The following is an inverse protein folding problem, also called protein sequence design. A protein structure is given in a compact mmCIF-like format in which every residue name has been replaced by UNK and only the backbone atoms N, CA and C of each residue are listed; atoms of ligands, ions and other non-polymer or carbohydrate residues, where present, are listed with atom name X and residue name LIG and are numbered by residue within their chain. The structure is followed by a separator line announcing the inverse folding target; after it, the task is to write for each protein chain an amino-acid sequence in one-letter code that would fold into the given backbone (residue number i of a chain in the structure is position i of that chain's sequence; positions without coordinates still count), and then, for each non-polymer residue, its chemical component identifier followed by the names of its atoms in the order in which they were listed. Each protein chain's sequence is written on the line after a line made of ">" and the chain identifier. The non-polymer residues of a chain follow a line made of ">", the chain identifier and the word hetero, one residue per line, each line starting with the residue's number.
data_IF_294415506833
#
_entry.id   IF_294415506833
#
_cell.length_a   1.000
_cell.length_b   1.000
_cell.length_c   1.000
_cell.angle_alpha   90.00
_cell.angle_beta   90.00
_cell.angle_gamma   90.00
#
_symmetry.space_group_name_H-M   'P 1'
#
loop_
_entity.id
_entity.type
_entity.pdbx_description
1 polymer ?
#
# COMPACT_ATOMS: atom_id res chain seq x y z
N UNK A 1 15.73 -14.99 -5.67
CA UNK A 1 13.84 -14.63 -6.53
C UNK A 1 13.64 -14.00 -7.98
N UNK A 2 13.12 -13.92 -8.45
CA UNK A 2 13.28 -13.24 -9.39
C UNK A 2 11.89 -12.16 -9.74
N UNK A 3 11.77 -10.99 -10.17
CA UNK A 3 11.30 -10.18 -10.45
C UNK A 3 9.52 -10.88 -11.09
N UNK A 4 8.70 -9.98 -11.01
CA UNK A 4 7.53 -10.47 -11.84
C UNK A 4 6.71 -9.46 -12.49
N UNK A 5 5.72 -9.76 -13.47
CA UNK A 5 4.85 -9.08 -13.56
C UNK A 5 3.46 -9.75 -13.60
N UNK A 6 2.46 -9.22 -14.31
CA UNK A 6 0.91 -10.35 -14.69
C UNK A 6 1.47 -10.57 -16.07
N UNK A 7 0.05 -12.19 -16.14
CA UNK A 7 0.66 -12.41 -17.83
C UNK A 7 -0.53 -11.48 -18.46
N UNK A 8 -1.66 -11.01 -18.21
CA UNK A 8 -2.31 -10.62 -19.08
C UNK A 8 -3.33 -9.36 -18.59
N UNK A 9 -3.44 -8.73 -19.05
CA UNK A 9 -4.04 -6.97 -18.70
C UNK A 9 -5.43 -7.37 -18.00
N UNK A 10 -5.77 -7.09 -16.78
CA UNK A 10 -7.14 -6.92 -16.40
C UNK A 10 -7.55 -5.50 -15.68
N UNK A 11 -8.69 -5.51 -16.15
CA UNK A 11 -9.35 -3.87 -16.38
C UNK A 11 -10.70 -4.24 -14.56
N UNK A 12 -10.77 -2.67 -14.17
CA UNK A 12 -12.16 -2.61 -13.04
C UNK A 12 -12.04 -1.48 -13.25
N UNK A 13 -13.10 -1.03 -12.97
CA UNK A 13 -14.01 0.65 -12.28
C UNK A 13 -14.57 0.05 -11.00
N UNK A 14 -15.10 1.81 -10.33
CA UNK A 14 -15.97 1.90 -9.68
C UNK A 14 -15.84 3.11 -8.94
N UNK A 15 -16.52 3.57 -8.01
CA UNK A 15 -16.26 4.89 -7.15
C UNK A 15 -15.04 4.81 -6.43
N UNK A 16 -14.90 6.28 -6.37
CA UNK A 16 -13.22 6.68 -5.58
C UNK A 16 -13.58 7.26 -3.68
N UNK A 17 -13.35 6.56 -2.86
CA UNK A 17 -14.06 6.66 -1.99
C UNK A 17 -14.07 8.15 -1.09
N UNK A 18 -13.09 9.29 -1.88
CA UNK A 18 -13.05 10.49 -1.49
C UNK A 18 -14.13 11.24 -2.34
N UNK A 19 -13.89 10.83 -3.76
CA UNK A 19 -14.67 11.73 -4.44
C UNK A 19 -15.77 11.60 -5.15
N UNK A 20 -16.20 10.65 -4.69
CA UNK A 20 -17.68 10.29 -5.39
C UNK A 20 -17.64 9.59 -7.14
N UNK A 21 -16.56 9.98 -7.32
CA UNK A 21 -16.43 9.91 -9.15
C UNK A 21 -15.92 8.60 -9.48
N UNK A 22 -16.48 8.12 -10.73
CA UNK A 22 -16.02 6.83 -11.15
C UNK A 22 -15.12 7.02 -11.76
N UNK A 23 -13.60 5.98 -11.60
CA UNK A 23 -12.70 5.64 -12.66
C UNK A 23 -12.40 4.59 -13.14
N UNK A 24 -11.60 4.36 -13.76
CA UNK A 24 -11.33 3.35 -14.62
C UNK A 24 -9.68 2.84 -14.48
N UNK A 25 -9.71 1.89 -14.49
CA UNK A 25 -7.89 1.41 -13.81
C UNK A 25 -7.74 -0.31 -14.83
N UNK A 26 -6.62 0.15 -15.80
CA UNK A 26 -6.14 -1.00 -16.45
C UNK A 26 -4.83 -1.21 -15.89
N UNK A 27 -4.57 -2.52 -15.57
CA UNK A 27 -3.27 -3.73 -15.10
C UNK A 27 -2.67 -3.85 -16.32
N UNK A 28 -1.35 -3.66 -16.84
CA UNK A 28 -0.99 -4.14 -17.63
C UNK A 28 0.21 -4.46 -17.82
N UNK A 29 1.03 -5.69 -18.33
CA UNK A 29 2.09 -6.39 -18.29
C UNK A 29 3.33 -5.41 -18.35
N UNK A 30 4.52 -5.18 -17.69
CA UNK A 30 5.64 -4.25 -18.10
C UNK A 30 6.80 -5.32 -18.11
N UNK A 31 7.78 -4.52 -18.60
CA UNK A 31 8.93 -5.41 -18.95
C UNK A 31 10.06 -5.13 -17.33
N UNK A 32 11.27 -5.90 -17.58
CA UNK A 32 12.21 -6.24 -15.80
C UNK A 32 12.41 -4.67 -15.74
N UNK A 33 12.68 -4.55 -14.42
CA UNK A 33 13.20 -3.29 -13.68
C UNK A 33 12.18 -1.61 -14.28
N UNK A 34 11.02 -2.18 -14.41
CA UNK A 34 10.37 -0.83 -14.68
C UNK A 34 9.34 -0.13 -13.54
N UNK A 35 9.42 -1.33 -12.58
CA UNK A 35 8.87 -0.60 -11.31
C UNK A 35 7.24 -0.53 -11.91
N UNK A 36 6.69 -0.07 -10.60
CA UNK A 36 4.90 0.35 -10.59
C UNK A 36 5.09 1.36 -11.23
N UNK A 37 3.96 2.13 -12.23
CA UNK A 37 3.92 3.15 -12.75
C UNK A 37 2.88 3.89 -13.39
N UNK A 38 2.19 4.76 -12.95
CA UNK A 38 0.64 4.86 -13.28
C UNK A 38 0.73 6.00 -14.47
N UNK A 39 0.01 6.00 -15.22
CA UNK A 39 -0.05 6.61 -16.35
C UNK A 39 -1.27 6.80 -16.16
N UNK A 40 -1.68 8.29 -16.01
CA UNK A 40 -2.89 9.04 -15.91
C UNK A 40 -3.05 9.57 -17.20
N UNK A 41 -4.28 9.29 -17.84
CA UNK A 41 -5.13 9.45 -19.14
C UNK A 41 -6.22 10.91 -19.09
N UNK A 42 -5.95 11.56 -19.80
CA UNK A 42 -6.77 13.40 -20.28
C UNK A 42 -7.52 12.82 -20.99
N UNK A 43 -6.66 12.03 -22.25
CA UNK A 43 -7.65 11.95 -23.43
C UNK A 43 -6.85 11.07 -24.03
N UNK A 44 -7.44 10.33 -25.30
CA UNK A 44 -6.43 9.05 -26.27
C UNK A 44 -5.21 9.94 -26.26
N UNK A 45 -4.70 10.87 -26.69
CA UNK A 45 -3.25 11.55 -26.97
C UNK A 45 -2.62 11.90 -25.96
N UNK A 46 -3.51 12.56 -24.39
CA UNK A 46 -2.52 13.07 -23.55
C UNK A 46 -2.83 12.08 -22.34
N UNK A 47 -0.99 11.33 -22.01
CA UNK A 47 -0.99 10.54 -20.73
C UNK A 47 0.25 11.74 -20.05
N UNK A 48 -0.21 11.53 -18.42
CA UNK A 48 1.05 11.68 -17.80
C UNK A 48 1.74 10.33 -16.78
N UNK A 49 2.34 10.21 -16.67
CA UNK A 49 3.69 9.01 -15.73
C UNK A 49 4.13 9.64 -14.80
N UNK A 50 3.40 8.49 -13.77
CA UNK A 50 3.88 8.99 -12.49
C UNK A 50 3.97 7.64 -11.61
N UNK A 51 5.30 7.77 -11.37
CA UNK A 51 5.90 6.28 -11.12
C UNK A 51 5.41 5.94 -9.58
N UNK A 52 5.37 5.10 -8.92
CA UNK A 52 4.98 4.92 -7.47
C UNK A 52 5.50 4.39 -6.45
N UNK A 53 6.29 5.45 -6.37
CA UNK A 53 7.78 5.85 -5.40
C UNK A 53 7.32 7.14 -4.42
N UNK A 54 8.33 6.99 -3.02
CA UNK A 54 7.87 7.68 -2.23
C UNK A 54 7.78 9.06 -2.67
N UNK A 55 8.76 9.58 -3.49
CA UNK A 55 9.53 10.83 -3.58
C UNK A 55 8.16 11.25 -4.78
N UNK A 56 6.97 10.81 -5.23
CA UNK A 56 5.83 11.32 -5.50
C UNK A 56 4.78 11.58 -4.73
N UNK A 57 4.96 11.05 -3.58
CA UNK A 57 3.65 11.01 -2.55
C UNK A 57 3.56 12.82 -2.38
N UNK A 58 2.61 13.22 -2.67
CA UNK A 58 2.45 15.02 -2.66
C UNK A 58 1.32 15.09 -1.66
N UNK A 59 0.33 14.37 -0.75
CA UNK A 59 -0.38 14.30 0.29
C UNK A 59 -0.91 13.28 0.86
N UNK A 60 -1.34 12.97 2.26
CA UNK A 60 -1.23 11.96 2.85
C UNK A 60 -2.69 12.56 4.00
N UNK A 61 -3.23 13.12 3.46
CA UNK A 61 -4.65 13.67 4.58
C UNK A 61 -5.31 12.20 4.04
N UNK A 62 -6.00 11.79 5.09
CA UNK A 62 -6.67 10.34 4.66
C UNK A 62 -6.63 9.28 3.67
N UNK A 63 -5.56 9.70 2.43
CA UNK A 63 -5.33 8.61 1.53
C UNK A 63 -3.88 9.44 1.42
N UNK A 64 -3.26 7.86 0.51
CA UNK A 64 -1.76 8.12 -0.07
C UNK A 64 -2.12 8.88 -1.20
N UNK A 65 -1.68 9.76 -1.87
CA UNK A 65 -1.92 10.75 -2.78
C UNK A 65 -0.55 10.79 -3.76
N UNK A 66 -0.32 10.41 -4.84
CA UNK A 66 0.71 10.54 -5.62
C UNK A 66 0.64 11.60 -6.72
N UNK A 67 1.59 12.15 -6.87
CA UNK A 67 1.64 13.29 -8.05
C UNK A 67 2.93 13.92 -8.69
N UNK A 68 3.02 14.99 -9.68
CA UNK A 68 4.01 15.24 -10.43
C UNK A 68 3.79 17.01 -10.28
N UNK A 69 5.63 17.23 -10.37
CA UNK A 69 5.40 18.62 -10.92
C UNK A 69 4.50 19.76 -11.19
N UNK A 70 4.09 19.18 -11.93
CA UNK A 70 2.72 19.50 -12.93
C UNK A 70 1.28 19.11 -12.45
N UNK A 71 1.06 19.27 -11.27
CA UNK A 71 -0.12 19.37 -10.10
C UNK A 71 -0.78 17.63 -10.78
N UNK A 72 -0.71 16.79 -11.41
CA UNK A 72 -1.24 15.86 -11.53
C UNK A 72 -1.40 14.94 -10.52
N UNK A 73 -2.51 14.39 -10.57
CA UNK A 73 -2.42 14.01 -8.88
C UNK A 73 -3.56 12.39 -8.68
N UNK A 74 -3.09 11.08 -8.16
CA UNK A 74 -4.53 10.24 -7.80
C UNK A 74 -3.46 9.87 -6.86
N UNK A 75 -5.01 9.49 -6.12
CA UNK A 75 -5.60 9.76 -4.82
C UNK A 75 -6.09 8.24 -4.79
N UNK A 76 -5.75 7.62 -3.37
CA UNK A 76 -5.96 6.30 -2.96
C UNK A 76 -5.13 5.17 -3.04
N UNK A 77 -4.10 5.46 -3.51
CA UNK A 77 -3.10 4.15 -4.08
C UNK A 77 -3.20 3.32 -3.31
N UNK A 78 -2.93 3.37 -1.92
CA UNK A 78 -2.76 2.35 -0.94
C UNK A 78 -3.36 1.17 -1.04
N UNK A 79 -4.32 0.88 -1.45
CA UNK A 79 -4.97 -0.53 -0.99
C UNK A 79 -4.43 -0.84 -2.74
N UNK A 80 -4.44 -0.65 -3.63
CA UNK A 80 -4.05 -1.12 -5.13
C UNK A 80 -2.60 -1.53 -4.70
N UNK A 81 -1.50 -0.61 -4.02
CA UNK A 81 -0.13 -0.92 -3.70
C UNK A 81 -0.05 -2.12 -3.20
N UNK A 82 -0.85 -2.37 -2.26
CA UNK A 82 -1.03 -3.59 -1.14
C UNK A 82 -1.52 -4.72 -1.81
N UNK A 83 -2.77 -4.80 -2.71
CA UNK A 83 -2.27 -5.64 -3.44
C UNK A 83 -1.33 -5.84 -4.49
N UNK A 84 -0.68 -5.30 -4.89
CA UNK A 84 0.23 -5.64 -5.63
C UNK A 84 1.48 -6.48 -5.02
N UNK A 85 1.62 -5.39 -3.75
CA UNK A 85 2.86 -6.29 -2.34
C UNK A 85 2.53 -7.53 -2.09
N UNK A 86 1.64 -7.70 -2.07
CA UNK A 86 0.71 -9.12 -1.27
C UNK A 86 0.82 -10.07 -2.64
N UNK A 87 0.50 -9.80 -3.90
CA UNK A 87 0.85 -10.69 -4.82
C UNK A 87 2.32 -10.61 -5.58
N UNK A 88 3.45 -9.86 -4.92
CA UNK A 88 5.02 -9.62 -5.40
C UNK A 88 4.52 -9.27 -6.79
N UNK A 89 4.15 -8.15 -6.94
CA UNK A 89 3.95 -7.53 -8.60
C UNK A 89 5.40 -6.65 -8.66
N UNK A 90 5.98 -6.56 -9.49
CA UNK A 90 7.28 -5.18 -9.30
C UNK A 90 7.08 -4.93 -10.28
N UNK A 91 6.96 -5.39 -11.47
CA UNK A 91 6.89 -4.33 -12.79
C UNK A 91 5.50 -4.35 -13.26
N UNK A 92 4.77 -3.60 -13.30
CA UNK A 92 3.17 -2.92 -13.76
C UNK A 92 3.00 -1.85 -14.44
N UNK A 93 2.67 -1.50 -15.52
CA UNK A 93 1.67 -0.34 -15.93
C UNK A 93 0.23 -0.01 -15.82
N UNK A 94 -0.11 0.75 -14.80
CA UNK A 94 -1.45 1.18 -14.09
C UNK A 94 -1.67 2.45 -15.03
N UNK A 95 -2.16 2.14 -15.86
CA UNK A 95 -3.73 3.20 -16.83
C UNK A 95 -4.80 3.61 -15.71
N UNK A 96 -4.79 4.83 -15.57
CA UNK A 96 -5.94 5.29 -14.85
C UNK A 96 -6.57 6.45 -15.60
N UNK A 97 -8.10 6.27 -15.73
CA UNK A 97 -9.00 7.37 -16.05
C UNK A 97 -9.51 7.85 -15.02
N UNK A 98 -9.52 8.92 -14.89
CA UNK A 98 -9.96 9.87 -13.22
C UNK A 98 -8.83 9.75 -12.31
N UNK A 99 -9.30 10.48 -11.24
CA UNK A 99 -7.99 11.16 -10.51
C UNK A 99 -8.07 10.38 -9.02
N UNK A 100 -8.63 9.00 -8.82
CA UNK A 100 -8.70 8.57 -7.52
C UNK A 100 -8.59 7.16 -8.16
N UNK A 101 -8.25 5.78 -7.53
CA UNK A 101 -8.47 4.56 -7.47
C UNK A 101 -9.28 4.30 -7.13
N UNK A 102 -10.38 3.44 -7.64
CA UNK A 102 -11.69 2.69 -7.04
C UNK A 102 -11.21 2.37 -6.23
N UNK A 103 -12.29 2.39 -4.90
CA UNK A 103 -12.10 1.98 -3.42
C UNK A 103 -12.44 0.43 -3.79
N UNK A 104 -13.28 -0.04 -4.70
CA UNK A 104 -13.88 -1.73 -4.56
C UNK A 104 -14.96 -1.66 -3.89
N UNK A 105 -14.44 -2.86 -2.67
CA UNK A 105 -15.38 -3.46 -1.72
C UNK A 105 -14.78 -2.70 -0.21
N UNK A 106 -14.02 -1.77 -0.22
CA UNK A 106 -12.85 -1.19 0.73
C UNK A 106 -11.97 -1.97 1.22
N UNK A 107 -11.86 -3.32 0.69
CA UNK A 107 -10.73 -3.98 0.72
C UNK A 107 -9.40 -3.88 -0.23
N UNK A 108 -8.23 -4.97 -0.29
CA UNK A 108 -7.14 -4.74 -1.42
C UNK A 108 -7.74 -6.33 -2.16
N UNK A 109 -8.43 -6.99 -1.54
CA UNK A 109 -9.20 -8.40 -1.94
C UNK A 109 -9.67 -8.36 -3.48
N UNK A 110 -11.01 -7.31 -3.91
CA UNK A 110 -11.22 -7.57 -4.96
C UNK A 110 -9.69 -7.61 -6.35
N UNK A 111 -9.14 -6.78 -6.44
CA UNK A 111 -7.74 -6.66 -6.53
C UNK A 111 -7.05 -7.63 -6.73
N UNK A 112 -6.45 -8.26 -5.70
CA UNK A 112 -5.92 -9.41 -5.39
C UNK A 112 -6.71 -10.61 -6.33
N UNK A 113 -7.67 -10.68 -6.72
CA UNK A 113 -8.96 -11.83 -7.31
C UNK A 113 -8.18 -11.40 -8.55
N UNK A 114 -8.21 -10.37 -9.33
CA UNK A 114 -7.81 -9.73 -10.27
C UNK A 114 -6.38 -10.30 -10.88
N UNK A 115 -5.98 -9.62 -9.92
CA UNK A 115 -4.24 -10.43 -10.27
C UNK A 115 -4.02 -11.41 -10.00
N UNK A 116 -4.36 -12.17 -9.22
CA UNK A 116 -5.24 -14.11 -9.70
C UNK A 116 -5.45 -14.34 -10.63
N UNK A 117 -6.60 -13.60 -11.26
CA UNK A 117 -7.25 -13.96 -12.79
C UNK A 117 -6.66 -13.92 -13.65
N UNK A 118 -5.17 -12.71 -13.24
CA UNK A 118 -4.13 -12.32 -14.50
C UNK A 118 -3.30 -13.36 -15.19
N UNK A 119 -2.71 -14.27 -13.68
CA UNK A 119 -1.30 -14.80 -13.11
C UNK A 119 -0.31 -13.94 -13.63
N UNK A 120 0.53 -14.27 -12.47
CA UNK A 120 1.70 -14.06 -12.31
C UNK A 120 2.82 -14.64 -13.12
N UNK A 121 3.80 -13.75 -13.99
CA UNK A 121 4.63 -14.52 -14.71
C UNK A 121 6.42 -13.87 -14.14
N UNK A 122 7.28 -14.50 -13.91
CA UNK A 122 8.73 -14.32 -13.55
C UNK A 122 9.12 -13.94 -14.66
N UNK A 123 10.15 -12.89 -14.49
CA UNK A 123 11.43 -12.37 -15.58
C UNK A 123 12.31 -12.15 -15.63
N UNK A 124 13.35 -11.93 -16.59
CA UNK A 124 14.49 -12.54 -15.99
C UNK A 124 16.01 -11.27 -15.46
N UNK A 125 15.00 -10.92 -14.46
CA UNK A 125 15.63 -9.91 -13.41
C UNK A 125 15.72 -10.54 -12.09
N UNK A 126 16.90 -10.25 -10.99
CA UNK A 126 17.08 -10.36 -9.57
C UNK A 126 15.95 -9.42 -9.02
N UNK A 127 15.01 -9.71 -8.05
CA UNK A 127 14.09 -9.40 -7.32
C UNK A 127 15.00 -8.74 -6.12
N UNK A 128 15.16 -7.37 -6.19
CA UNK A 128 16.29 -6.67 -5.43
C UNK A 128 14.81 -5.93 -4.37
N UNK A 129 15.56 -6.26 -2.70
CA UNK A 129 14.69 -5.84 -1.90
C UNK A 129 15.81 -4.72 -0.96
N UNK A 130 14.82 -4.12 -0.19
CA UNK A 130 15.50 -2.99 0.89
C UNK A 130 15.59 -3.58 2.20
N UNK A 131 17.20 -3.50 2.45
CA UNK A 131 17.23 -4.38 3.64
C UNK A 131 17.50 -3.28 4.88
N UNK A 132 16.91 -3.17 5.80
CA UNK A 132 17.41 -2.16 6.60
C UNK A 132 18.48 -2.73 7.67
N UNK A 133 19.45 -1.50 7.82
CA UNK A 133 20.81 -2.06 8.44
C UNK A 133 20.49 -1.19 9.72
N UNK A 134 19.93 0.02 10.10
CA UNK A 134 19.44 0.76 11.04
C UNK A 134 18.52 0.73 11.59
N UNK A 135 18.03 0.99 12.61
CA UNK A 135 16.63 1.12 13.40
C UNK A 135 16.08 2.62 12.70
N UNK A 136 15.20 2.76 12.21
CA UNK A 136 14.89 4.45 12.44
C UNK A 136 13.23 4.66 12.68
N UNK A 137 12.85 5.74 13.67
CA UNK A 137 11.71 5.66 14.57
C UNK A 137 11.58 7.19 14.30
N UNK A 138 10.18 7.54 14.72
CA UNK A 138 9.62 8.46 14.28
C UNK A 138 7.99 8.66 15.25
N UNK A 139 8.38 9.64 16.06
CA UNK A 139 6.86 9.91 17.32
C UNK A 139 6.55 10.98 17.17
N UNK A 140 5.11 11.46 17.08
CA UNK A 140 4.60 12.34 17.00
C UNK A 140 3.05 12.24 18.11
N UNK A 141 3.37 13.44 19.40
CA UNK A 141 2.20 12.74 20.14
C UNK A 141 1.85 11.34 20.34
N UNK A 142 0.56 11.54 19.93
CA UNK A 142 0.18 9.71 20.93
C UNK A 142 0.63 8.63 19.12
N UNK A 143 1.38 9.18 18.24
CA UNK A 143 1.44 7.88 17.41
C UNK A 143 3.17 7.82 17.05
N UNK A 144 3.49 6.37 16.98
CA UNK A 144 4.53 6.04 16.32
C UNK A 144 4.91 5.11 15.84
N UNK A 145 6.20 5.32 15.13
CA UNK A 145 6.69 4.26 13.77
C UNK A 145 7.90 4.07 14.09
N UNK A 146 8.32 2.65 13.68
CA UNK A 146 9.54 2.37 13.83
C UNK A 146 10.47 1.10 12.87
N UNK A 147 10.96 1.31 12.27
CA UNK A 147 11.36 -0.19 11.48
C UNK A 147 12.82 -0.13 12.17
N UNK A 148 12.86 -1.65 11.91
CA UNK A 148 14.63 -2.23 12.92
C UNK A 148 15.16 -2.95 11.97
N UNK A 149 16.51 -2.74 11.59
CA UNK A 149 17.11 -4.37 11.27
C UNK A 149 16.27 -5.95 11.16
N UNK A 150 16.05 -6.87 10.56
CA UNK A 150 15.83 -7.65 10.67
C UNK A 150 15.96 -8.85 9.52
N UNK A 151 16.08 -10.34 9.49
CA UNK A 151 15.92 -11.15 8.17
C UNK A 151 14.39 -11.36 7.71
N UNK A 152 13.06 -10.94 8.16
CA UNK A 152 12.32 -11.02 8.02
C UNK A 152 11.39 -9.87 7.57
N UNK A 153 10.07 -9.76 7.08
CA UNK A 153 9.37 -8.84 6.70
C UNK A 153 8.55 -8.40 7.48
N UNK A 154 8.45 -8.26 8.80
CA UNK A 154 7.37 -8.31 9.63
C UNK A 154 6.43 -6.52 10.04
N UNK A 155 5.33 -7.09 9.49
CA UNK A 155 4.60 -5.49 9.96
C UNK A 155 3.89 -5.58 11.00
N UNK A 156 3.82 -5.12 12.12
CA UNK A 156 2.80 -4.91 13.56
C UNK A 156 2.29 -3.68 13.50
N UNK A 157 0.95 -3.48 13.85
CA UNK A 157 0.05 -2.25 13.99
C UNK A 157 -0.65 -2.45 15.32
N UNK A 158 -0.80 -1.21 16.33
CA UNK A 158 -1.45 -1.16 17.54
C UNK A 158 -2.12 0.14 16.98
N UNK A 159 -4.13 0.07 17.36
CA UNK A 159 -4.58 1.02 17.02
C UNK A 159 -5.86 1.33 18.76
N UNK A 160 -5.94 2.27 18.63
CA UNK A 160 -6.75 2.27 19.89
C UNK A 160 -8.03 3.86 19.54
N UNK A 161 -8.84 3.12 19.51
CA UNK A 161 -10.39 4.53 19.78
C UNK A 161 -11.30 4.06 20.86
N UNK A 162 -11.34 4.50 22.19
CA UNK A 162 -11.45 4.78 23.33
C UNK A 162 -13.04 4.99 22.71
N UNK A 163 -14.03 4.06 23.78
CA UNK A 163 -15.87 4.39 23.63
C UNK A 163 -16.04 4.43 22.18
N UNK A 164 -15.71 3.23 21.90
CA UNK A 164 -16.26 2.92 20.38
C UNK A 164 -16.11 1.31 20.17
N UNK A 165 -16.79 0.74 19.52
CA UNK A 165 -16.49 -0.65 19.17
C UNK A 165 -15.40 -1.11 18.60
N UNK A 166 -14.71 -0.06 17.72
CA UNK A 166 -13.03 -0.21 17.52
C UNK A 166 -12.55 -0.73 18.82
N UNK A 167 -12.29 0.25 19.56
CA UNK A 167 -11.44 -0.43 21.41
C UNK A 167 -9.93 -0.64 20.91
N UNK A 168 -9.37 -1.34 21.79
CA UNK A 168 -8.19 -1.16 21.45
C UNK A 168 -7.84 -2.64 20.41
N UNK A 169 -6.77 -2.49 19.42
CA UNK A 169 -6.62 -3.44 18.45
C UNK A 169 -5.48 -3.95 18.15
N UNK A 170 -4.57 -4.86 18.03
CA UNK A 170 -3.62 -5.18 17.18
C UNK A 170 -3.70 -6.32 16.54
N UNK A 171 -2.26 -6.34 15.78
CA UNK A 171 -2.35 -7.43 14.29
C UNK A 171 -0.76 -7.06 14.02
N UNK A 172 -0.05 -8.96 13.84
CA UNK A 172 0.78 -8.61 13.10
C UNK A 172 1.22 -9.49 12.06
N UNK A 173 1.76 -9.58 10.68
CA UNK A 173 2.35 -10.68 10.13
C UNK A 173 2.95 -10.70 9.15
N UNK A 174 4.01 -11.46 9.27
CA UNK A 174 4.66 -11.44 7.72
C UNK A 174 4.59 -11.22 6.55
N UNK A 175 5.72 -10.37 5.95
CA UNK A 175 5.01 -10.32 4.48
C UNK A 175 4.78 -11.37 3.44
N UNK A 176 5.26 -13.03 3.81
CA UNK A 176 5.78 -14.00 2.70
C UNK A 176 3.61 -13.91 2.06
N UNK A 177 4.18 -15.13 1.23
CA UNK A 177 3.66 -15.10 -0.09
C UNK A 177 2.40 -15.23 0.28
N UNK A 178 1.30 -16.07 1.05
CA UNK A 178 0.27 -16.67 1.69
C UNK A 178 -0.38 -15.37 2.43
N UNK A 179 0.50 -15.12 3.44
CA UNK A 179 -0.07 -14.80 4.93
C UNK A 179 -1.13 -13.36 4.28
N UNK A 180 -0.41 -12.28 3.46
CA UNK A 180 -1.34 -10.88 3.30
C UNK A 180 -2.70 -11.31 2.38
N UNK A 181 -2.83 -12.48 1.78
CA UNK A 181 -3.94 -12.95 0.85
C UNK A 181 -4.70 -13.59 1.93
N UNK A 182 -4.49 -14.07 2.54
CA UNK A 182 -5.46 -14.71 3.36
C UNK A 182 -5.90 -14.27 4.97
N UNK A 183 -4.49 -13.21 5.26
CA UNK A 183 -4.82 -12.62 6.62
C UNK A 183 -5.46 -11.18 6.84
N UNK A 184 -4.83 -10.51 5.74
CA UNK A 184 -4.53 -8.90 5.58
C UNK A 184 -5.50 -8.55 4.49
N UNK A 185 -5.75 -8.94 2.90
CA UNK A 185 -6.59 -8.56 2.14
C UNK A 185 -7.79 -8.39 2.02
N UNK A 186 -8.86 -8.88 2.93
CA UNK A 186 -9.91 -8.65 3.07
C UNK A 186 -10.28 -7.88 4.05
N UNK A 187 -9.60 -6.91 4.67
CA UNK A 187 -9.65 -5.76 5.79
C UNK A 187 -10.51 -4.70 5.05
N UNK A 188 -11.53 -4.43 5.23
CA UNK A 188 -12.40 -3.31 5.00
C UNK A 188 -11.88 -1.94 5.61
N UNK A 189 -11.53 -0.79 4.81
CA UNK A 189 -11.70 0.34 5.29
C UNK A 189 -13.25 1.17 6.35
N UNK A 190 -12.97 1.81 7.21
CA UNK A 190 -13.38 2.44 8.35
C UNK A 190 -14.22 3.56 8.64
N UNK A 191 -14.79 4.09 8.62
CA UNK A 191 -14.90 5.49 9.34
C UNK A 191 -16.01 5.52 10.29
N UNK A 192 -16.04 6.71 11.36
CA UNK A 192 -16.76 7.07 12.26
C UNK A 192 -17.80 7.34 11.57
N UNK A 193 -19.05 7.36 12.06
CA UNK A 193 -20.58 7.80 11.89
C UNK A 193 -20.58 9.05 11.81
N UNK A 194 -20.28 9.37 13.22
CA UNK A 194 -20.17 11.04 13.66
C UNK A 194 -19.24 11.87 12.90
N UNK A 195 -18.19 11.17 12.32
CA UNK A 195 -17.20 12.17 11.53
C UNK A 195 -17.53 12.31 10.06
N UNK A 196 -18.62 11.71 9.33
CA UNK A 196 -19.16 11.70 8.03
C UNK A 196 -19.49 13.05 7.58
N UNK A 197 -20.80 13.61 8.59
CA UNK A 197 -21.09 14.92 8.15
C UNK A 197 -19.92 16.23 7.98
N UNK A 198 -18.40 16.09 8.98
CA UNK A 198 -17.48 16.69 8.54
C UNK A 198 -16.78 16.45 7.59
N UNK A 199 -16.55 15.25 7.25
CA UNK A 199 -15.83 14.75 6.27
C UNK A 199 -16.54 15.11 4.81
N UNK A 200 -18.01 14.78 4.47
CA UNK A 200 -18.55 15.43 3.53
C UNK A 200 -18.56 16.89 3.57
N UNK A 201 -18.20 17.81 4.36
CA UNK A 201 -18.41 19.30 4.37
C UNK A 201 -17.01 19.27 3.88
N UNK A 202 -15.94 19.00 3.86
CA UNK A 202 -14.10 19.58 3.40
C UNK A 202 -14.20 18.44 2.34
N UNK A 203 -15.47 17.69 1.29
CA UNK A 203 -15.46 17.28 -0.17
C UNK A 203 -14.94 16.04 0.14
N UNK A 204 -14.65 15.53 1.55
CA UNK A 204 -14.01 13.61 1.57
C UNK A 204 -15.29 12.98 1.55
N UNK A 205 -15.00 11.67 1.73
CA UNK A 205 -16.09 10.62 1.95
C UNK A 205 -17.13 11.03 1.33
N UNK A 206 -17.46 10.97 -0.45
CA UNK A 206 -18.46 11.66 -0.71
C UNK A 206 -18.89 10.04 -1.66
N UNK A 207 -17.96 8.87 -1.76
CA UNK A 207 -17.90 7.68 -2.53
C UNK A 207 -18.18 6.72 -1.43
N UNK A 208 -18.13 6.93 0.18
CA UNK A 208 -18.35 6.14 0.88
C UNK A 208 -19.69 5.46 1.04
N UNK A 209 -19.58 4.13 1.57
CA UNK A 209 -21.37 3.63 1.65
C UNK A 209 -20.90 2.35 2.45
N UNK A 210 -21.82 1.98 2.81
CA UNK A 210 -22.08 0.20 3.60
C UNK A 210 -20.97 -0.84 2.97
N UNK A 211 -21.30 -0.94 1.77
CA UNK A 211 -20.85 -1.92 0.56
C UNK A 211 -19.11 -1.65 0.52
N UNK A 212 -18.96 -0.60 0.49
CA UNK A 212 -17.35 -0.22 0.84
C UNK A 212 -16.45 0.24 1.87
N UNK A 213 -17.74 0.45 2.81
CA UNK A 213 -16.42 0.75 4.06
C UNK A 213 -17.29 0.10 5.29
N UNK A 214 -16.61 -0.10 6.74
CA UNK A 214 -17.52 -0.76 7.80
C UNK A 214 -17.69 0.78 8.51
N UNK A 215 -18.85 1.00 8.62
CA UNK A 215 -19.31 2.29 9.25
C UNK A 215 -19.57 1.52 10.80
N UNK A 216 -18.55 2.89 12.05
CA UNK A 216 -19.31 2.27 13.55
C UNK A 216 -19.68 3.85 14.06
N UNK A 217 -20.86 3.72 14.91
CA UNK A 217 -21.88 4.40 15.62
C UNK A 217 -21.48 3.86 17.13
N UNK A 218 -20.95 4.84 17.55
CA UNK A 218 -20.32 4.15 19.33
C UNK A 218 -19.97 2.85 19.38
N UNK A 219 -20.75 2.07 19.88
CA UNK A 219 -21.00 0.90 20.05
C UNK A 219 -21.28 -0.45 19.16
N UNK A 220 -21.74 0.12 18.39
CA UNK A 220 -22.36 -0.66 16.92
C UNK A 220 -21.69 -0.60 15.69
N UNK A 221 -21.69 -1.58 14.67
CA UNK A 221 -21.14 -1.47 13.20
C UNK A 221 -22.42 -1.61 12.31
N UNK A 222 -22.49 -0.66 11.84
CA UNK A 222 -23.78 -0.29 11.00
C UNK A 222 -23.81 -1.46 9.92
N UNK A 223 -22.67 -2.31 8.90
CA UNK A 223 -23.09 -3.01 8.46
C UNK A 223 -23.84 -4.42 8.91
N UNK A 224 -25.06 -4.82 8.21
CA UNK A 224 -25.38 -6.09 8.30
C UNK A 224 -24.89 -7.14 8.47
N UNK A 225 -23.87 -7.42 7.27
CA UNK A 225 -22.70 -8.62 7.36
C UNK A 225 -21.86 -8.12 8.91
N UNK A 226 -21.68 -7.49 9.34
CA UNK A 226 -20.73 -7.35 10.77
C UNK A 226 -19.32 -6.93 9.92
N UNK A 227 -18.40 -7.68 11.00
CA UNK A 227 -17.13 -7.84 10.88
C UNK A 227 -16.28 -8.88 9.81
N UNK A 228 -15.66 -9.24 8.90
CA UNK A 228 -14.82 -9.79 8.45
C UNK A 228 -13.79 -10.30 9.46
N UNK A 229 -12.99 -9.68 10.02
CA UNK A 229 -12.20 -10.08 11.22
C UNK A 229 -12.38 -9.70 12.89
N UNK A 230 -12.17 -10.23 13.83
CA UNK A 230 -12.50 -9.54 15.25
C UNK A 230 -11.63 -8.42 15.25
N UNK A 231 -10.28 -8.25 14.41
CA UNK A 231 -9.46 -7.30 14.34
C UNK A 231 -9.50 -6.95 13.39
N UNK A 232 -10.96 -6.04 12.73
CA UNK A 232 -11.09 -6.30 11.09
C UNK A 232 -10.17 -4.36 10.83
N UNK A 233 -10.30 -3.80 11.76
CA UNK A 233 -9.74 -2.33 11.79
C UNK A 233 -7.92 -2.44 12.15
N UNK A 234 -7.39 -3.37 12.60
CA UNK A 234 -5.94 -3.27 13.05
C UNK A 234 -5.63 -3.95 11.51
N UNK A 235 -6.14 -4.77 11.02
CA UNK A 235 -5.53 -6.12 9.88
C UNK A 235 -5.61 -4.75 8.60
N UNK A 236 -6.82 -3.67 8.56
CA UNK A 236 -7.01 -2.91 7.88
C UNK A 236 -5.70 -1.91 7.77
N UNK A 237 -5.55 -1.00 8.92
CA UNK A 237 -4.28 -0.33 9.28
C UNK A 237 -3.13 -1.35 8.70
N UNK A 238 -2.90 -2.72 8.79
CA UNK A 238 -1.62 -3.38 8.22
C UNK A 238 -1.92 -3.01 6.59
N UNK A 239 -2.42 -2.97 5.92
CA UNK A 239 -3.03 -3.26 4.81
C UNK A 239 -2.83 -1.43 4.34
N UNK A 240 -3.14 -0.88 4.67
CA UNK A 240 -2.51 0.75 4.08
C UNK A 240 -1.41 0.74 4.34
N UNK A 241 -0.46 0.46 5.74
CA UNK A 241 0.70 0.87 5.75
C UNK A 241 1.83 -0.77 4.75
N UNK A 242 1.51 -1.58 4.39
CA UNK A 242 1.76 -2.30 3.36
C UNK A 242 1.57 -1.66 1.85
N UNK A 243 0.62 -1.10 1.42
CA UNK A 243 0.69 -0.35 0.47
C UNK A 243 1.99 0.79 0.71
N UNK A 244 1.24 1.59 1.46
CA UNK A 244 2.31 2.64 1.59
C UNK A 244 3.92 2.43 1.98
N UNK A 245 4.49 1.35 2.34
CA UNK A 245 5.59 0.70 2.36
C UNK A 245 5.78 0.70 1.06
N UNK A 246 5.64 -0.07 0.38
CA UNK A 246 5.37 -0.77 -1.22
C UNK A 246 5.88 0.58 -2.25
N UNK A 247 5.70 1.59 -1.46
CA UNK A 247 6.34 3.18 -2.07
C UNK A 247 7.66 3.29 -2.27
N UNK A 248 8.53 2.90 -1.25
CA UNK A 248 10.23 2.64 -1.23
C UNK A 248 10.13 2.05 -2.68
N UNK A 249 9.09 1.60 -3.32
CA UNK A 249 10.03 0.93 -5.26
C UNK A 249 10.57 -0.59 -4.85
N UNK A 250 10.24 -1.05 -3.70
CA UNK A 250 10.31 -2.59 -3.24
C UNK A 250 10.13 -3.06 -1.93
N UNK A 251 9.75 -4.31 -1.91
CA UNK A 251 9.52 -4.77 -0.63
C UNK A 251 10.85 -4.67 0.41
N UNK A 252 10.27 -4.06 1.28
CA UNK A 252 11.02 -4.23 2.69
C UNK A 252 11.03 -5.04 3.51
N UNK A 253 12.46 -5.69 4.10
CA UNK A 253 13.07 -6.88 4.74
C UNK A 253 13.45 -5.61 5.92
N UNK A 254 12.93 -5.98 7.42
CA UNK A 254 12.87 -5.20 8.51
C UNK A 254 11.79 -5.33 9.35
N UNK A 255 11.63 -4.75 10.73
CA UNK A 255 10.83 -5.47 11.64
C UNK A 255 9.94 -4.19 11.87
N UNK A 256 8.68 -3.87 11.13
CA UNK A 256 7.89 -2.49 11.56
C UNK A 256 6.82 -2.77 12.25
N UNK A 257 6.92 -1.39 13.08
CA UNK A 257 5.89 -1.42 14.18
C UNK A 257 5.35 0.13 14.28
N UNK A 258 4.10 0.30 13.80
CA UNK A 258 2.81 1.16 14.28
C UNK A 258 1.94 1.37 15.13
N UNK A 259 2.03 1.94 16.16
CA UNK A 259 1.01 2.67 17.24
C UNK A 259 0.59 4.07 16.72
N UNK A 260 -0.53 3.79 16.50
CA UNK A 260 -1.22 4.45 15.80
C UNK A 260 -1.18 5.46 14.37
N UNK A 261 -0.28 4.25 13.62
CA UNK A 261 0.29 4.69 12.61
C UNK A 261 -0.89 5.01 11.44
N UNK A 262 -0.66 5.85 10.74
CA UNK A 262 -1.36 6.59 9.19
C UNK A 262 -0.72 6.99 8.14
N UNK A 263 -0.91 7.14 7.29
CA UNK A 263 -0.13 7.96 5.71
C UNK A 263 0.78 8.73 6.15
N UNK A 264 0.76 9.65 6.63
CA UNK A 264 1.78 10.33 7.35
C UNK A 264 2.74 10.08 7.82
N UNK A 265 3.00 9.47 8.90
CA UNK A 265 3.83 9.28 9.72
C UNK A 265 4.92 7.93 9.21
N UNK A 266 3.82 7.21 8.50
CA UNK A 266 4.59 6.17 7.41
C UNK A 266 5.33 6.50 6.43
N UNK A 267 4.99 7.55 5.41
CA UNK A 267 5.35 8.29 4.36
C UNK A 267 7.33 8.68 4.98
N UNK A 268 6.81 9.68 6.11
CA UNK A 268 7.71 10.23 7.01
C UNK A 268 8.86 9.47 7.43
N UNK A 269 8.73 8.03 7.72
CA UNK A 269 9.63 6.75 7.91
C UNK A 269 9.97 6.61 6.69
N UNK A 270 9.41 5.99 5.88
CA UNK A 270 9.97 5.92 4.52
C UNK A 270 11.25 6.52 4.30
N UNK A 271 10.44 8.26 3.83
CA UNK A 271 11.42 9.14 3.60
C UNK A 271 13.34 9.19 4.18
N UNK A 272 12.67 8.80 5.65
CA UNK A 272 13.75 9.16 6.61
C UNK A 272 14.72 8.22 6.31
N UNK A 273 14.33 6.83 6.07
CA UNK A 273 14.95 5.34 5.95
C UNK A 273 15.85 5.83 4.40
N UNK A 274 14.77 5.99 3.36
CA UNK A 274 15.48 6.26 2.07
C UNK A 274 16.61 7.28 1.98
N UNK A 275 16.12 8.20 2.55
CA UNK A 275 16.76 9.48 2.26
C UNK A 275 18.55 9.67 3.36
N UNK A 276 18.78 8.42 4.04
CA UNK A 276 19.75 8.30 4.98
C UNK A 276 20.72 6.97 4.32
N UNK A 277 21.56 7.16 2.98
CA UNK A 277 22.17 5.70 2.66
C UNK A 277 22.67 4.91 3.84
N UNK A 278 23.00 5.23 4.95
CA UNK A 278 23.74 4.47 5.88
C UNK A 278 22.62 3.44 6.70
N UNK A 279 21.49 3.25 6.20
CA UNK A 279 20.61 3.09 7.45
C UNK A 279 19.69 1.60 6.51
N UNK A 280 20.10 1.52 5.03
CA UNK A 280 19.62 0.56 4.43
C UNK A 280 20.54 0.01 3.44
N UNK A 281 20.32 -1.12 2.12
CA UNK A 281 20.75 -1.00 1.15
C UNK A 281 19.84 -1.91 0.46
N UNK A 282 20.01 -2.37 -0.60
CA UNK A 282 19.91 -3.12 -1.89
C UNK A 282 20.39 -4.64 -1.33
N UNK A 283 19.09 -5.64 -1.30
CA UNK A 283 19.53 -6.96 -0.73
C UNK A 283 18.93 -8.12 -1.95
N UNK A 284 19.05 -9.29 -2.53
CA UNK A 284 19.26 -10.15 -3.19
C UNK A 284 19.02 -11.53 -2.26
N UNK A 285 17.46 -12.03 -2.15
CA UNK A 285 17.81 -13.11 -1.51
C UNK A 285 18.06 -14.70 -2.82
N UNK A 286 19.30 -14.78 -2.33
CA UNK A 286 19.54 -16.23 -3.18
C UNK A 286 18.38 -17.20 -2.90
N UNK A 287 18.27 -18.74 -3.53
CA UNK A 287 17.27 -19.68 -3.24
C UNK A 287 18.35 -20.41 -2.39
N UNK A 288 18.25 -20.59 -1.49
CA UNK A 288 18.15 -21.40 0.23
C UNK A 288 19.03 -22.84 -0.26
N UNK A 289 20.33 -22.52 -0.96
CA UNK A 289 21.58 -23.43 -0.60
C UNK A 289 21.77 -23.34 0.67
N UNK A 290 21.50 -24.55 1.39
CA UNK A 290 22.00 -24.36 2.54
C UNK A 290 23.10 -24.10 3.25
N UNK A 291 24.11 -23.39 2.52
CA UNK A 291 25.39 -22.86 2.78
C UNK A 291 24.96 -21.36 2.20
N UNK A 292 25.51 -20.03 2.97
CA UNK A 292 26.10 -18.78 2.57
C UNK A 292 26.18 -17.96 2.10
N UNK A 293 26.40 -17.16 2.28
CA UNK A 293 26.63 -15.07 1.89
C UNK A 293 25.48 -14.94 0.59
N UNK A 294 24.98 -13.63 1.55
CA UNK A 294 24.27 -13.09 0.45
C UNK A 294 25.53 -12.02 0.63
N UNK A 295 25.11 -11.40 -0.79
CA UNK A 295 25.48 -10.55 -1.38
C UNK A 295 24.83 -8.94 -1.04
N UNK A 296 25.42 -8.00 -0.34
CA UNK A 296 25.33 -6.70 -0.07
C UNK A 296 25.75 -5.86 -1.21
N UNK A 297 24.72 -4.70 -1.98
CA UNK A 297 25.37 -4.34 -2.95
C UNK A 297 25.68 -2.53 -2.24
N UNK A 298 26.68 -1.70 -2.58
CA UNK A 298 26.68 -0.52 -1.72
C UNK A 298 26.05 0.60 -3.07
N UNK A 299 25.11 1.54 -2.70
CA UNK A 299 24.09 2.52 -3.77
C UNK A 299 24.43 2.87 -4.63
N UNK A 300 25.24 2.92 -5.03
CA UNK A 300 26.16 4.02 -6.06
C UNK A 300 25.82 3.45 -7.73
N UNK A 301 24.62 2.83 -7.85
CA UNK A 301 24.06 2.32 -9.32
C UNK A 301 22.40 3.02 -9.47
N UNK A 302 22.19 3.52 -8.26
CA UNK A 302 20.64 3.53 -8.42
C UNK A 302 19.60 4.82 -8.96
N UNK A 303 20.92 5.64 -8.97
CA UNK A 303 20.34 7.55 -9.49
C UNK A 303 20.20 8.18 -10.82
N UNK A 304 20.08 6.89 -11.54
CA UNK A 304 19.77 7.64 -12.91
C UNK A 304 19.00 6.41 -13.64
N UNK A 305 17.38 6.47 -13.85
CA UNK A 305 16.92 6.72 -14.30
C UNK A 305 15.57 7.77 -14.29
#
# INVERSE_FOLDING_TARGET
>A
MWQSTIKKEVNFSGVGIHTGKVASVSLKPSGPNTGLVFYKKFSQEKTVQIPALWKNVVNTHLSTTLGNSNNHKIQTVEHLMAALAGCRVDNLIIEIEGSEVPIMDGSSYPIVKLIKKAGICQQNAKRKYIKVLKEVSLSNEDKSVSIKPSDQSIISCKISFPGCAISEQEHSFDMEENSFKSDISKARTFGLYNSISKLHASGMGLGGSLDNSVIVNGNEILNEDGLRYKNEFARHKLLDIVGDLYLAGGQIIGDFKGNQAGHSITQHLVKNLLSNPSSWSFFEKNKRSSDSQNAIYPLKEAVSA
#
